data_IF_792753850020
#
_entry.id   IF_792753850020
#
_cell.length_a   1.000
_cell.length_b   1.000
_cell.length_c   1.000
_cell.angle_alpha   90.00
_cell.angle_beta   90.00
_cell.angle_gamma   90.00
#
_symmetry.space_group_name_H-M   'P 1'
#
loop_
_entity.id
_entity.type
_entity.pdbx_description
1 polymer ?
#
# COMPACT_ATOMS: atom_id res chain seq x y z
N UNK A 1 -5.72 29.07 8.46
CA UNK A 1 -5.93 28.04 9.09
C UNK A 1 -6.36 26.40 9.04
N UNK A 2 -7.79 26.50 8.39
CA UNK A 2 -8.80 25.36 8.24
C UNK A 2 -7.79 24.42 7.43
N UNK A 3 -6.80 25.13 6.21
CA UNK A 3 -5.89 24.11 5.30
C UNK A 3 -4.81 23.24 6.26
N UNK A 4 -4.65 23.68 7.04
CA UNK A 4 -3.86 22.95 7.61
C UNK A 4 -3.97 21.90 8.76
N UNK A 5 -5.27 22.21 9.16
CA UNK A 5 -5.71 21.54 10.28
C UNK A 5 -5.94 19.88 9.35
N UNK A 6 -6.46 20.31 8.07
CA UNK A 6 -7.20 19.49 6.97
C UNK A 6 -5.87 18.87 6.57
N UNK A 7 -4.80 19.21 5.77
CA UNK A 7 -3.27 18.46 5.52
C UNK A 7 -2.57 17.73 7.26
N UNK A 8 -2.98 18.19 8.39
CA UNK A 8 -2.59 17.68 9.44
C UNK A 8 -3.14 15.92 9.64
N UNK A 9 -4.49 16.29 9.55
CA UNK A 9 -5.77 14.89 9.74
C UNK A 9 -5.50 14.36 8.61
N UNK A 10 -5.43 14.73 7.10
CA UNK A 10 -4.63 13.46 6.43
C UNK A 10 -3.45 12.90 6.68
N UNK A 11 -2.45 13.56 7.14
CA UNK A 11 -1.32 12.89 7.47
C UNK A 11 -1.61 11.78 8.85
N UNK A 12 -2.28 12.28 9.85
CA UNK A 12 -2.24 11.46 10.68
C UNK A 12 -3.23 10.43 10.44
N UNK A 13 -4.24 10.51 9.58
CA UNK A 13 -4.96 9.07 8.65
C UNK A 13 -4.13 8.24 8.15
N UNK A 14 -2.88 9.18 7.14
CA UNK A 14 -2.48 7.85 6.00
C UNK A 14 -1.81 7.16 7.49
N UNK A 15 -1.18 8.09 8.76
CA UNK A 15 0.43 7.06 9.46
C UNK A 15 -1.39 5.99 9.98
N UNK A 16 -1.97 6.21 10.51
CA UNK A 16 -3.02 4.98 10.82
C UNK A 16 -3.32 4.17 10.08
N UNK A 17 -3.42 4.22 9.04
CA UNK A 17 -3.63 2.98 8.07
C UNK A 17 -2.02 2.34 7.75
N UNK A 18 -0.79 2.94 7.77
CA UNK A 18 0.16 2.86 7.85
C UNK A 18 0.30 1.27 9.29
N UNK A 19 0.37 1.91 9.87
CA UNK A 19 0.12 1.30 11.30
C UNK A 19 -0.40 0.17 11.32
N UNK A 20 -1.95 0.11 10.63
CA UNK A 20 -2.75 -1.12 11.22
C UNK A 20 -2.15 -2.00 9.95
N UNK A 21 -1.81 -1.69 8.59
CA UNK A 21 -1.45 -2.33 7.68
C UNK A 21 -0.01 -3.06 8.16
N UNK A 22 0.93 -2.82 8.97
CA UNK A 22 2.27 -3.26 9.53
C UNK A 22 1.92 -4.05 10.91
N UNK A 23 0.82 -3.52 11.52
CA UNK A 23 0.37 -4.42 12.52
C UNK A 23 -0.27 -5.64 11.96
N UNK A 24 -0.89 -5.86 10.98
CA UNK A 24 -1.66 -7.09 10.08
C UNK A 24 -0.36 -7.51 9.74
N UNK A 25 0.61 -7.49 9.00
CA UNK A 25 1.58 -8.10 8.65
C UNK A 25 2.33 -9.11 9.59
N UNK A 26 2.62 -8.02 11.13
CA UNK A 26 3.15 -9.29 11.98
C UNK A 26 2.33 -10.05 12.52
N UNK A 27 1.12 -9.35 12.99
CA UNK A 27 0.20 -10.46 13.24
C UNK A 27 0.08 -11.92 12.23
N UNK A 28 0.66 -11.54 11.19
CA UNK A 28 0.25 -13.29 10.08
C UNK A 28 1.99 -13.82 9.73
N UNK A 29 3.23 -12.74 10.61
CA UNK A 29 3.98 -13.71 10.21
C UNK A 29 4.29 -15.00 10.08
N UNK A 30 3.98 -15.55 10.57
CA UNK A 30 3.86 -16.87 10.90
C UNK A 30 3.11 -18.17 10.28
N UNK A 31 1.85 -17.53 9.44
CA UNK A 31 0.46 -17.57 8.68
C UNK A 31 1.34 -18.25 7.29
N UNK A 32 1.06 -19.89 7.10
CA UNK A 32 1.64 -20.70 6.12
C UNK A 32 0.93 -19.77 4.48
N UNK A 33 2.23 -19.66 3.58
CA UNK A 33 1.57 -18.78 2.18
C UNK A 33 1.14 -17.50 2.65
N UNK A 34 1.56 -16.49 3.55
CA UNK A 34 0.91 -15.29 4.04
C UNK A 34 1.75 -14.16 2.93
N UNK A 35 1.17 -13.23 2.45
CA UNK A 35 2.14 -12.70 1.77
C UNK A 35 1.84 -10.92 1.81
N UNK A 36 3.44 -10.65 2.44
CA UNK A 36 2.69 -8.75 2.76
C UNK A 36 2.53 -8.45 2.00
N UNK A 37 1.38 -7.08 3.01
CA UNK A 37 1.08 -6.03 2.14
C UNK A 37 2.10 -4.69 2.40
N UNK A 38 1.99 -3.79 1.53
CA UNK A 38 2.63 -2.56 1.33
C UNK A 38 1.55 -1.67 1.43
N UNK A 39 1.35 -0.02 2.34
CA UNK A 39 0.53 0.83 1.89
C UNK A 39 1.62 1.46 0.95
N UNK A 40 1.14 2.34 -0.35
CA UNK A 40 1.49 3.60 -0.69
C UNK A 40 0.64 4.68 -0.69
N UNK A 41 1.68 5.81 -0.72
CA UNK A 41 0.73 7.39 -0.26
C UNK A 41 0.93 8.18 -1.28
N UNK A 42 0.00 8.85 -2.50
CA UNK A 42 0.12 9.46 -2.86
C UNK A 42 -0.20 11.18 -2.52
N UNK A 43 0.44 12.15 -3.21
CA UNK A 43 0.25 13.81 -3.09
C UNK A 43 -1.21 14.02 -3.47
N UNK A 44 -2.50 14.87 -2.57
CA UNK A 44 -3.42 15.30 -3.47
C UNK A 44 -2.95 16.73 -4.29
N UNK A 45 -3.79 17.37 -5.07
CA UNK A 45 -3.64 17.99 -5.94
C UNK A 45 -3.10 19.44 -5.29
N UNK A 46 -2.38 20.31 -5.68
CA UNK A 46 -1.68 21.49 -5.42
C UNK A 46 -2.95 22.73 -5.60
N UNK A 47 -3.04 23.30 -4.74
CA UNK A 47 -3.73 25.05 -5.21
C UNK A 47 -2.75 26.07 -5.41
N UNK A 48 -2.21 27.12 -6.30
CA UNK A 48 -2.04 27.57 -6.81
C UNK A 48 -1.88 28.77 -6.71
N UNK A 49 -1.63 29.75 -5.47
CA UNK A 49 -1.80 31.00 -5.13
C UNK A 49 -1.60 31.83 -6.25
N UNK A 50 -0.36 31.89 -6.71
CA UNK A 50 0.41 32.97 -7.54
C UNK A 50 0.79 31.69 -8.47
N UNK A 51 0.95 32.32 -9.80
CA UNK A 51 1.89 31.52 -11.01
C UNK A 51 2.45 32.46 -11.14
N UNK A 52 3.85 31.37 -11.17
CA UNK A 52 4.97 31.97 -11.78
C UNK A 52 4.79 32.64 -13.37
N UNK A 53 5.85 33.91 -13.51
CA UNK A 53 5.82 34.11 -14.35
C UNK A 53 4.40 35.56 -15.06
N UNK A 54 3.49 35.68 -14.23
CA UNK A 54 2.62 36.51 -14.23
C UNK A 54 3.09 37.92 -14.36
N UNK A 55 2.38 39.20 -15.48
CA UNK A 55 3.30 40.61 -14.68
C UNK A 55 2.77 41.07 -13.29
N UNK A 56 3.38 41.36 -12.38
CA UNK A 56 2.79 42.09 -11.37
C UNK A 56 2.79 43.75 -11.58
N UNK A 57 3.93 44.44 -12.58
CA UNK A 57 3.12 45.82 -12.72
C UNK A 57 3.92 45.67 -14.61
N UNK A 58 4.05 46.70 -15.19
CA UNK A 58 4.28 46.68 -16.41
C UNK A 58 5.73 46.22 -16.88
N UNK A 59 6.66 46.57 -15.68
CA UNK A 59 8.26 46.27 -15.78
C UNK A 59 9.02 44.78 -15.15
N UNK A 60 7.58 44.76 -14.40
CA UNK A 60 8.47 43.46 -13.41
C UNK A 60 7.08 42.12 -13.38
N UNK A 61 7.91 40.62 -13.38
CA UNK A 61 7.09 39.71 -13.49
C UNK A 61 7.60 38.89 -12.20
N UNK A 62 6.36 37.98 -11.89
CA UNK A 62 6.59 37.78 -10.71
C UNK A 62 7.27 35.69 -10.56
N UNK A 63 9.10 36.25 -10.19
CA UNK A 63 9.93 35.28 -10.46
C UNK A 63 9.96 34.26 -9.60
N UNK A 64 8.81 33.67 -8.48
CA UNK A 64 8.58 32.33 -8.00
C UNK A 64 6.94 32.51 -7.82
N UNK A 65 6.29 30.91 -7.86
CA UNK A 65 4.86 30.66 -7.94
C UNK A 65 4.59 30.59 -6.39
N UNK A 66 3.53 30.44 -5.79
CA UNK A 66 3.18 29.78 -4.24
C UNK A 66 2.00 29.25 -4.79
N UNK A 67 2.47 27.79 -4.29
CA UNK A 67 1.72 26.64 -4.65
C UNK A 67 1.63 25.98 -3.47
N UNK A 68 -0.08 25.35 -2.69
CA UNK A 68 -0.31 24.93 -1.62
C UNK A 68 -0.37 23.61 -1.73
N UNK A 69 0.08 22.85 -1.10
CA UNK A 69 -0.57 21.32 -1.10
C UNK A 69 -1.72 21.32 0.22
N UNK A 70 -2.52 20.12 -0.50
CA UNK A 70 -3.42 19.53 0.82
C UNK A 70 -3.48 18.59 1.13
N UNK A 71 -2.33 17.63 1.07
CA UNK A 71 -1.58 16.68 2.26
C UNK A 71 -1.78 15.43 1.05
N UNK A 72 -2.20 15.01 1.76
CA UNK A 72 -1.63 12.70 0.96
C UNK A 72 -3.27 11.90 1.09
N UNK A 73 -3.27 10.96 0.28
CA UNK A 73 -4.28 9.89 0.86
C UNK A 73 -3.11 8.45 0.49
N UNK A 74 -3.99 7.42 1.15
CA UNK A 74 -3.33 6.76 0.38
C UNK A 74 -4.10 5.58 -0.73
N UNK A 75 -2.80 5.56 -2.07
CA UNK A 75 -2.90 5.11 -3.24
C UNK A 75 -3.86 3.68 -3.85
N UNK A 76 -3.02 3.37 -2.54
CA UNK A 76 -2.87 1.60 -2.85
C UNK A 76 -2.71 0.61 -1.95
N UNK A 77 -3.16 -0.34 -1.97
CA UNK A 77 -2.59 -1.23 -0.65
C UNK A 77 -1.80 -2.58 -1.73
N UNK A 78 -0.20 -3.01 -1.86
CA UNK A 78 0.61 -3.73 -2.86
C UNK A 78 0.69 -4.85 -1.96
N UNK A 79 0.40 -6.02 -2.79
CA UNK A 79 0.81 -7.41 -2.26
C UNK A 79 2.44 -7.54 -2.58
N UNK A 80 2.71 -8.01 -1.96
CA UNK A 80 4.02 -8.30 -1.75
C UNK A 80 4.85 -10.08 -2.30
N UNK A 81 5.20 -9.98 -3.40
CA UNK A 81 4.78 -12.12 -3.89
C UNK A 81 5.81 -12.77 -3.43
N UNK A 82 7.04 -11.51 -3.06
CA UNK A 82 8.42 -12.00 -2.62
C UNK A 82 8.37 -13.63 -2.10
N UNK A 83 9.53 -14.86 -1.89
CA UNK A 83 9.50 -15.78 -1.94
C UNK A 83 10.14 -16.05 -0.03
N UNK A 84 9.64 -16.72 0.99
CA UNK A 84 9.83 -16.46 2.11
C UNK A 84 10.59 -17.78 2.54
N UNK A 85 10.81 -17.50 3.90
CA UNK A 85 11.59 -18.64 4.51
C UNK A 85 11.16 -20.11 4.03
N UNK A 86 11.47 -21.01 4.33
CA UNK A 86 11.35 -22.36 4.09
C UNK A 86 11.28 -23.26 5.33
N UNK A 87 10.42 -23.99 6.05
CA UNK A 87 10.48 -25.31 7.00
C UNK A 87 10.33 -26.15 6.21
N UNK A 88 10.90 -27.28 6.66
CA UNK A 88 10.67 -28.57 6.85
C UNK A 88 9.74 -29.81 7.31
N UNK A 89 8.79 -30.03 6.83
CA UNK A 89 7.47 -30.80 7.94
C UNK A 89 7.94 -31.73 8.46
N UNK A 90 8.31 -32.43 7.23
CA UNK A 90 8.93 -34.08 6.97
C UNK A 90 7.16 -34.95 6.57
N UNK A 91 5.95 -34.26 6.42
CA UNK A 91 5.17 -34.50 6.07
C UNK A 91 5.08 -34.59 4.53
N UNK A 92 4.43 -36.05 4.19
CA UNK A 92 4.33 -36.00 2.49
C UNK A 92 3.42 -35.05 1.54
N UNK A 93 2.13 -34.80 2.69
CA UNK A 93 1.29 -34.07 1.92
C UNK A 93 1.72 -32.17 1.91
N UNK A 94 2.36 -31.91 2.62
CA UNK A 94 2.73 -30.82 2.84
C UNK A 94 3.89 -30.22 1.18
N UNK A 95 2.99 -29.36 0.79
CA UNK A 95 3.19 -29.45 -0.77
C UNK A 95 4.26 -27.18 -0.71
N UNK A 96 5.47 -27.26 -0.85
CA UNK A 96 5.58 -25.94 -1.49
C UNK A 96 6.03 -25.89 -2.73
N UNK A 97 5.24 -24.39 -3.39
CA UNK A 97 5.51 -23.39 -4.63
C UNK A 97 6.65 -23.22 -4.67
N UNK A 98 7.88 -23.44 -5.38
CA UNK A 98 9.33 -22.27 -6.03
C UNK A 98 9.09 -21.44 -6.84
N UNK A 99 7.97 -20.93 -7.45
CA UNK A 99 7.70 -19.66 -7.88
C UNK A 99 7.08 -18.65 -7.35
N UNK A 100 7.47 -17.46 -7.51
CA UNK A 100 6.73 -16.13 -6.68
C UNK A 100 5.19 -16.10 -6.82
N UNK A 101 5.20 -16.66 -8.31
CA UNK A 101 3.57 -16.04 -8.77
C UNK A 101 2.73 -17.51 -9.39
N UNK A 102 3.05 -18.75 -8.39
CA UNK A 102 2.50 -19.84 -8.83
C UNK A 102 1.42 -19.97 -7.69
N UNK A 103 0.00 -20.46 -7.58
CA UNK A 103 -1.12 -20.80 -6.69
C UNK A 103 -1.82 -22.27 -7.07
N UNK A 104 -2.09 -22.98 -5.52
CA UNK A 104 -2.85 -23.95 -5.99
C UNK A 104 -4.05 -23.31 -6.41
N UNK A 105 -4.83 -24.44 -6.70
CA UNK A 105 -6.21 -24.45 -7.19
C UNK A 105 -6.84 -25.12 -6.41
N UNK A 106 -8.12 -24.47 -5.48
CA UNK A 106 -8.77 -25.29 -4.45
C UNK A 106 -10.11 -24.88 -4.48
N UNK A 107 -10.95 -25.83 -4.35
CA UNK A 107 -12.25 -25.93 -4.92
C UNK A 107 -13.30 -25.27 -3.56
N UNK A 108 -14.25 -24.59 -2.68
CA UNK A 108 -14.76 -24.36 -2.03
C UNK A 108 -16.00 -25.28 -2.04
N UNK A 109 -16.75 -25.21 -0.95
CA UNK A 109 -17.91 -26.22 -0.31
C UNK A 109 -19.41 -25.41 -1.71
N UNK A 110 -19.08 -24.07 -2.23
CA UNK A 110 -19.71 -23.41 -3.03
C UNK A 110 -19.19 -24.39 -4.28
N UNK A 111 -18.28 -25.21 -4.60
CA UNK A 111 -17.55 -24.96 -6.01
C UNK A 111 -17.33 -23.91 -6.92
N UNK A 112 -16.73 -22.60 -6.00
CA UNK A 112 -15.80 -21.67 -6.44
C UNK A 112 -14.68 -21.85 -6.68
N UNK A 113 -14.22 -21.76 -7.69
CA UNK A 113 -12.38 -22.30 -7.88
C UNK A 113 -11.33 -20.81 -7.40
N UNK A 114 -11.12 -21.58 -6.17
CA UNK A 114 -10.16 -19.77 -5.60
C UNK A 114 -8.80 -20.70 -5.50
N UNK A 115 -7.72 -19.65 -5.60
CA UNK A 115 -6.02 -19.35 -5.63
C UNK A 115 -5.51 -19.65 -3.62
N UNK A 116 -4.83 -20.51 -3.46
CA UNK A 116 -4.00 -20.55 -2.42
C UNK A 116 -2.63 -20.70 -2.40
N UNK A 117 -1.44 -20.21 -1.30
CA UNK A 117 -0.32 -20.59 -1.34
C UNK A 117 -0.18 -21.75 -0.28
N UNK A 118 -0.68 -21.77 0.86
CA UNK A 118 -0.78 -22.77 1.75
C UNK A 118 -1.12 -23.99 0.76
N UNK A 119 0.17 -24.82 1.37
CA UNK A 119 0.19 -26.54 0.89
C UNK A 119 -0.12 -27.46 2.03
N UNK A 120 -0.73 -26.86 3.26
CA UNK A 120 -0.64 -28.10 4.21
C UNK A 120 -2.06 -28.46 3.99
N UNK A 121 -1.65 -29.70 2.99
CA UNK A 121 -2.87 -30.68 2.25
C UNK A 121 -3.78 -31.46 3.49
N UNK A 122 -4.28 -31.62 4.16
CA UNK A 122 -4.99 -32.67 5.18
C UNK A 122 -5.86 -33.62 4.57
#
# INVERSE_FOLDING_TARGET
MINALFTSATGMRAQQFNVDTIANNLANVNTTGFKKARVEFQDLLYQTLRTPGVQSTQQTIVPVGIQLGHGVRTGATQRMFSLGNVVETKNVFDLKLDSPYSFFKVVDDKQNLIYTRDGSFK
#
